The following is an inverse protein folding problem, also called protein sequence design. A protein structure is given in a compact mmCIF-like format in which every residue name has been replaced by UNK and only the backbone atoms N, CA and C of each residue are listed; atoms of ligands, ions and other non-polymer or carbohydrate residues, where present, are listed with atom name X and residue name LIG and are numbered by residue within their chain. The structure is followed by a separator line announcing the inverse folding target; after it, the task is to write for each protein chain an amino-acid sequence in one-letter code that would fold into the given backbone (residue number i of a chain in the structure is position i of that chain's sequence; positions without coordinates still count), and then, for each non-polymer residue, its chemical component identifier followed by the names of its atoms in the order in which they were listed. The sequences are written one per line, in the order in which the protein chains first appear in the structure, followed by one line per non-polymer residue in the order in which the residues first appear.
data_IF_305471642747
#
_entry.id   IF_305471642747
#
_cell.length_a   1.000
_cell.length_b   1.000
_cell.length_c   1.000
_cell.angle_alpha   90.00
_cell.angle_beta   90.00
_cell.angle_gamma   90.00
#
_symmetry.space_group_name_H-M   'P 1'
#
loop_
_entity.id
_entity.type
_entity.pdbx_description
1 polymer ?
#
# COMPACT_ATOMS: atom_id res chain seq x y z
N UNK A 1 -22.59 -35.61 0.30
CA UNK A 1 -22.10 -33.94 0.21
C UNK A 1 -21.21 -33.33 -0.18
N UNK A 2 -21.48 -32.32 -1.39
CA UNK A 2 -20.88 -31.56 -1.96
C UNK A 2 -20.93 -30.36 -1.32
N UNK A 3 -19.67 -29.85 -0.58
CA UNK A 3 -19.23 -28.85 -0.16
C UNK A 3 -19.44 -27.61 -1.19
N UNK A 4 -20.82 -26.91 -1.48
CA UNK A 4 -20.41 -25.56 -2.00
C UNK A 4 -19.45 -24.74 -1.58
N UNK A 5 -18.41 -24.41 -2.49
CA UNK A 5 -17.02 -24.08 -2.45
C UNK A 5 -17.55 -22.27 -2.02
N UNK A 6 -18.23 -21.90 -1.39
CA UNK A 6 -18.64 -20.47 -1.69
C UNK A 6 -17.26 -19.42 -2.38
N UNK A 7 -18.04 -18.96 -3.99
CA UNK A 7 -17.08 -17.92 -4.46
C UNK A 7 -16.85 -16.74 -3.61
N UNK A 8 -15.65 -16.67 -3.01
CA UNK A 8 -14.94 -15.45 -2.79
C UNK A 8 -15.81 -14.44 -3.36
N UNK A 9 -16.26 -13.88 -2.82
CA UNK A 9 -17.12 -12.66 -3.31
C UNK A 9 -15.77 -11.32 -3.41
N UNK A 10 -15.17 -11.10 -4.52
CA UNK A 10 -14.11 -9.47 -4.67
C UNK A 10 -14.79 -8.38 -3.74
N UNK A 11 -13.37 -7.83 -3.48
CA UNK A 11 -13.97 -6.38 -2.77
C UNK A 11 -12.97 -5.68 -3.50
N UNK A 12 -13.67 -4.63 -3.46
CA UNK A 12 -12.58 -3.44 -4.03
C UNK A 12 -11.90 -2.62 -3.02
N UNK A 13 -10.49 -3.24 -3.48
CA UNK A 13 -9.20 -3.17 -2.43
C UNK A 13 -8.58 -1.98 -2.71
N UNK A 14 -8.91 -1.03 -4.28
CA UNK A 14 -8.16 0.33 -3.76
C UNK A 14 -9.14 0.72 -5.30
N UNK A 15 -9.15 2.09 -5.06
CA UNK A 15 -9.41 3.15 -6.45
C UNK A 15 -7.95 4.17 -6.09
N UNK A 16 -8.12 4.85 -7.73
CA UNK A 16 -7.45 6.32 -7.86
C UNK A 16 -9.43 7.20 -8.58
N UNK A 17 -8.16 8.13 -7.83
CA UNK A 17 -8.91 9.76 -8.66
C UNK A 17 -7.80 10.31 -9.12
N UNK A 18 -7.96 11.12 -10.08
CA UNK A 18 -7.22 12.32 -10.69
C UNK A 18 -7.35 13.73 -10.13
N UNK A 19 -6.15 13.76 -9.61
CA UNK A 19 -5.67 15.12 -8.65
C UNK A 19 -6.14 15.91 -9.35
N UNK A 20 -6.37 16.82 -10.75
CA UNK A 20 -6.30 18.37 -11.40
C UNK A 20 -7.60 18.13 -11.99
N UNK A 21 -8.28 16.69 -12.83
CA UNK A 21 -9.45 16.94 -13.69
C UNK A 21 -8.71 17.21 -15.05
N UNK A 22 -7.95 17.33 -15.45
CA UNK A 22 -6.85 17.43 -16.56
C UNK A 22 -7.42 16.52 -17.43
N UNK A 23 -7.44 16.45 -19.23
CA UNK A 23 -7.51 15.28 -19.67
C UNK A 23 -6.33 14.76 -19.77
N UNK A 24 -5.51 13.73 -18.84
CA UNK A 24 -4.74 13.17 -19.24
C UNK A 24 -4.37 11.56 -19.81
N UNK A 25 -5.69 11.23 -20.25
CA UNK A 25 -5.69 9.58 -20.38
C UNK A 25 -5.89 10.01 -21.84
N UNK A 26 -5.17 9.69 -22.94
CA UNK A 26 -5.60 10.12 -24.69
C UNK A 26 -5.27 8.38 -25.33
N UNK A 27 -6.11 8.43 -26.10
CA UNK A 27 -6.00 7.69 -27.34
C UNK A 27 -5.80 8.71 -28.35
N UNK A 28 -4.48 8.35 -29.58
CA UNK A 28 -4.04 8.22 -30.77
C UNK A 28 -4.60 7.38 -31.85
N UNK A 29 -5.62 7.88 -32.75
CA UNK A 29 -5.79 7.15 -33.41
C UNK A 29 -4.81 7.36 -34.53
N UNK A 30 -4.32 5.99 -35.31
CA UNK A 30 -3.19 5.79 -36.25
C UNK A 30 -3.92 5.42 -37.34
N UNK A 31 -5.23 5.41 -37.59
CA UNK A 31 -5.79 5.08 -39.27
C UNK A 31 -5.45 3.41 -39.05
N UNK A 32 -5.01 2.96 -39.29
CA UNK A 32 -4.74 1.39 -38.92
C UNK A 32 -4.16 0.54 -37.28
N UNK A 33 -4.36 1.64 -36.74
CA UNK A 33 -3.93 1.12 -35.00
C UNK A 33 -4.30 2.08 -34.40
N UNK A 34 -4.63 1.82 -33.16
CA UNK A 34 -4.72 3.32 -31.78
C UNK A 34 -3.57 2.76 -30.29
N UNK A 35 -3.45 3.80 -30.09
CA UNK A 35 -2.66 3.77 -29.39
C UNK A 35 -3.14 4.73 -27.75
N UNK A 36 -3.17 3.79 -26.46
CA UNK A 36 -4.05 4.72 -25.23
C UNK A 36 -2.89 4.89 -23.90
N UNK A 37 -2.60 5.96 -23.80
CA UNK A 37 -1.39 6.51 -23.07
C UNK A 37 -1.87 7.36 -22.29
N UNK A 38 -0.95 7.77 -20.92
CA UNK A 38 -1.19 9.01 -20.38
C UNK A 38 -0.63 10.18 -20.89
N UNK A 39 -1.19 11.11 -20.95
CA UNK A 39 0.33 12.50 -20.96
C UNK A 39 2.02 12.40 -20.27
N UNK A 40 3.10 12.98 -20.96
CA UNK A 40 3.94 12.17 -20.38
C UNK A 40 4.06 12.88 -19.13
N UNK A 41 5.31 12.13 -18.27
CA UNK A 41 5.29 12.07 -17.32
C UNK A 41 4.52 11.55 -16.11
N UNK A 42 3.03 10.73 -16.63
CA UNK A 42 2.27 10.30 -15.85
C UNK A 42 1.25 10.74 -15.56
N UNK A 43 -0.15 10.45 -15.08
CA UNK A 43 -1.09 11.20 -14.74
C UNK A 43 -1.02 11.27 -13.07
N UNK A 44 -1.36 12.51 -12.35
CA UNK A 44 -1.55 12.83 -11.13
C UNK A 44 -2.38 12.56 -10.73
N UNK A 45 -2.21 11.36 -9.30
CA UNK A 45 -3.99 10.59 -9.05
C UNK A 45 -3.60 11.12 -7.73
N UNK A 46 -4.59 10.40 -6.67
CA UNK A 46 -5.23 10.49 -5.45
C UNK A 46 -5.31 8.68 -5.41
N UNK A 47 -4.54 7.65 -4.62
CA UNK A 47 -4.27 6.90 -5.10
C UNK A 47 -5.35 6.35 -2.85
N UNK A 48 -5.81 5.53 -3.35
CA UNK A 48 -6.58 4.79 -2.03
C UNK A 48 -6.59 3.63 -2.17
N UNK A 49 -5.56 2.34 -0.70
CA UNK A 49 -6.04 0.79 -0.44
C UNK A 49 -7.36 1.52 0.42
N UNK A 50 -8.41 0.35 0.20
CA UNK A 50 -9.91 -0.03 1.22
C UNK A 50 -9.71 -1.52 0.94
N UNK A 51 -10.57 -1.26 2.38
CA UNK A 51 -10.96 -3.21 2.85
C UNK A 51 -10.06 -3.89 2.97
N UNK A 52 -8.75 -3.12 3.07
CA UNK A 52 -7.57 -4.31 3.59
C UNK A 52 -7.11 -4.44 4.97
N UNK A 53 -7.14 -4.90 5.94
CA UNK A 53 -7.12 -5.48 7.21
C UNK A 53 -5.13 -5.46 7.08
N UNK A 54 -4.87 -4.79 8.46
CA UNK A 54 -3.16 -5.10 8.52
C UNK A 54 -2.57 -4.22 7.68
N UNK A 55 -3.30 -3.22 6.79
CA UNK A 55 -2.59 -2.39 6.15
C UNK A 55 -1.75 -1.28 6.72
N UNK A 56 -0.31 -1.31 6.75
CA UNK A 56 0.71 -0.28 7.68
C UNK A 56 -0.52 1.37 7.41
N UNK A 57 0.05 2.35 8.61
CA UNK A 57 -0.65 3.63 9.00
C UNK A 57 -0.03 4.33 7.48
N UNK A 58 1.12 4.41 7.28
CA UNK A 58 1.66 4.92 6.42
C UNK A 58 1.08 5.11 4.83
N UNK A 59 0.23 3.61 5.16
CA UNK A 59 -0.57 3.52 3.56
C UNK A 59 -1.92 3.44 3.38
N UNK A 60 -2.78 4.13 4.93
CA UNK A 60 -3.70 4.33 4.76
C UNK A 60 -4.18 5.82 4.51
N UNK A 61 -5.53 5.92 3.98
CA UNK A 61 -5.63 7.06 3.73
C UNK A 61 -5.24 7.27 2.35
N UNK A 62 -5.38 8.42 1.50
CA UNK A 62 -4.91 9.26 0.28
C UNK A 62 -3.24 8.80 -0.35
N UNK A 63 -2.97 8.54 -1.42
CA UNK A 63 -1.63 8.70 -1.08
C UNK A 63 -1.31 9.25 -2.83
N UNK A 64 -0.43 10.62 -2.78
CA UNK A 64 -0.30 11.03 -4.28
C UNK A 64 0.80 10.24 -4.66
N UNK A 65 0.51 9.95 -6.16
CA UNK A 65 1.08 8.86 -7.29
C UNK A 65 0.96 9.60 -8.37
N UNK A 66 1.37 8.89 -9.20
CA UNK A 66 1.88 9.03 -10.75
C UNK A 66 1.31 7.56 -11.14
N UNK A 67 0.24 8.00 -12.23
CA UNK A 67 -1.09 6.71 -13.05
C UNK A 67 0.05 6.95 -14.53
N UNK A 68 0.64 5.54 -14.98
CA UNK A 68 0.97 5.39 -15.99
C UNK A 68 -0.02 4.38 -16.64
N UNK A 69 0.02 4.14 -17.94
CA UNK A 69 -1.24 3.41 -18.17
C UNK A 69 -0.56 3.17 -19.73
N UNK A 70 -0.37 2.18 -20.59
CA UNK A 70 -0.32 1.80 -22.00
C UNK A 70 -0.08 0.33 -22.44
N UNK A 71 -1.35 1.09 -23.53
CA UNK A 71 -1.59 -0.28 -24.62
C UNK A 71 -1.35 -0.17 -26.03
N UNK A 72 -1.76 -0.28 -26.72
CA UNK A 72 -1.52 -0.48 -28.64
C UNK A 72 -3.13 -1.34 -28.62
N UNK A 73 -3.82 -1.10 -29.93
CA UNK A 73 -4.84 -1.56 -30.51
C UNK A 73 -4.80 -2.16 -31.96
N UNK A 74 -4.65 -2.95 -32.56
CA UNK A 74 -4.96 -3.19 -33.90
C UNK A 74 -6.17 -3.38 -34.38
N UNK A 75 -7.53 -3.87 -32.96
CA UNK A 75 -8.59 -4.22 -33.71
C UNK A 75 -9.43 -2.61 -33.83
N UNK A 76 -9.71 -2.71 -35.57
CA UNK A 76 -11.01 -1.37 -35.65
C UNK A 76 -12.15 -1.59 -34.31
N UNK A 77 -12.41 -0.30 -34.15
CA UNK A 77 -13.98 -0.31 -33.16
C UNK A 77 -15.50 -0.36 -33.81
N UNK A 78 -16.25 -0.44 -33.36
CA UNK A 78 -17.65 -0.41 -33.62
C UNK A 78 -18.31 0.61 -33.23
N UNK A 79 -19.92 0.44 -33.88
CA UNK A 79 -21.07 1.27 -33.48
C UNK A 79 -21.77 0.75 -33.47
N UNK A 80 -22.70 -0.03 -32.12
CA UNK A 80 -23.95 -0.60 -32.18
C UNK A 80 -24.87 -0.13 -31.17
N UNK A 81 -26.19 0.19 -31.80
CA UNK A 81 -27.04 0.68 -31.10
C UNK A 81 -27.13 2.19 -30.53
N UNK A 82 -26.18 2.76 -31.05
CA UNK A 82 -25.44 4.56 -31.13
C UNK A 82 -24.36 4.07 -29.64
N UNK A 83 -23.86 3.00 -29.48
CA UNK A 83 -22.50 2.57 -28.53
C UNK A 83 -21.77 2.39 -29.43
N UNK A 84 -20.49 3.12 -28.93
CA UNK A 84 -18.92 3.23 -29.39
C UNK A 84 -18.48 2.07 -28.95
N UNK A 85 -17.51 1.49 -29.31
CA UNK A 85 -16.92 -0.24 -28.85
C UNK A 85 -15.15 -0.02 -29.36
N UNK A 86 -14.24 0.78 -28.81
CA UNK A 86 -13.04 0.25 -29.20
C UNK A 86 -12.12 -1.00 -28.55
N UNK A 87 -11.71 -2.31 -28.76
CA UNK A 87 -11.19 -3.40 -28.51
C UNK A 87 -9.70 -2.76 -28.12
N UNK A 88 -9.50 -3.06 -27.00
CA UNK A 88 -7.88 -3.51 -26.53
C UNK A 88 -7.32 -4.88 -26.89
N UNK A 89 -6.92 -5.26 -27.98
CA UNK A 89 -6.89 -6.63 -28.29
C UNK A 89 -5.07 -6.77 -28.07
N UNK A 90 -4.49 -6.52 -27.34
CA UNK A 90 -3.38 -6.24 -27.06
C UNK A 90 -2.80 -6.09 -25.38
N UNK A 91 -2.05 -6.36 -24.64
CA UNK A 91 -2.05 -6.07 -23.40
C UNK A 91 -2.01 -4.82 -22.82
N UNK A 92 -2.88 -4.71 -21.92
CA UNK A 92 -2.82 -3.18 -21.18
C UNK A 92 -1.87 -3.76 -19.78
N UNK A 93 -1.02 -2.58 -19.73
CA UNK A 93 -0.36 -2.14 -18.48
C UNK A 93 -0.37 -0.83 -17.77
N UNK A 94 -1.12 -1.35 -16.59
CA UNK A 94 -1.20 -0.06 -15.97
C UNK A 94 -0.46 0.12 -14.56
N UNK A 95 0.26 1.00 -14.18
CA UNK A 95 1.23 0.94 -12.87
C UNK A 95 0.81 2.76 -12.42
N UNK A 96 0.64 2.55 -10.86
CA UNK A 96 0.27 3.54 -9.89
C UNK A 96 1.87 3.73 -9.14
N UNK A 97 2.16 4.62 -9.05
CA UNK A 97 3.55 4.49 -8.09
C UNK A 97 3.84 6.05 -7.53
N UNK A 98 3.74 5.64 -6.32
CA UNK A 98 3.74 6.51 -5.09
C UNK A 98 4.83 7.75 -5.42
N UNK A 99 4.62 9.41 -5.05
CA UNK A 99 5.27 9.96 -5.48
C UNK A 99 6.65 9.99 -4.47
N UNK A 100 6.37 9.86 -3.57
CA UNK A 100 7.34 9.61 -2.43
C UNK A 100 7.52 7.96 -2.00
N UNK A 101 9.32 7.64 -1.83
CA UNK A 101 9.24 6.27 -1.28
C UNK A 101 8.15 5.89 0.11
N UNK A 102 7.87 4.75 0.64
CA UNK A 102 7.16 4.03 1.26
C UNK A 102 8.52 4.92 2.82
N UNK A 103 7.93 5.18 3.94
CA UNK A 103 8.97 4.92 5.51
C UNK A 103 9.33 3.80 5.51
N UNK A 104 11.06 4.36 6.50
CA UNK A 104 11.23 3.04 6.67
C UNK A 104 10.75 2.14 7.68
N UNK A 105 11.05 0.69 7.40
CA UNK A 105 10.06 -0.33 7.90
C UNK A 105 8.58 -0.46 7.40
N UNK A 106 8.09 0.48 6.68
CA UNK A 106 7.23 -0.29 5.44
C UNK A 106 7.84 -1.39 4.39
N UNK A 107 8.33 -2.19 4.55
CA UNK A 107 8.85 -3.11 3.50
C UNK A 107 10.32 -2.63 2.93
N UNK A 108 11.04 -1.93 3.47
CA UNK A 108 12.52 -1.96 3.43
C UNK A 108 13.22 -1.19 1.67
N UNK A 109 13.68 -0.11 1.75
CA UNK A 109 14.14 0.78 0.33
C UNK A 109 13.11 1.11 -0.40
N UNK A 110 13.37 1.66 -1.37
CA UNK A 110 12.81 2.85 -2.38
C UNK A 110 11.04 2.41 -3.25
N UNK A 111 10.75 1.40 -2.18
CA UNK A 111 8.95 1.08 -2.43
C UNK A 111 8.55 2.00 -2.33
N UNK A 112 7.85 2.12 -3.60
CA UNK A 112 7.34 3.21 -4.36
C UNK A 112 6.10 2.62 -5.45
N UNK A 113 5.74 1.65 -6.16
CA UNK A 113 4.61 0.49 -6.65
C UNK A 113 3.65 0.17 -5.70
N UNK A 114 2.45 1.07 -5.66
CA UNK A 114 0.98 1.33 -5.15
C UNK A 114 0.81 -0.20 -5.50
N UNK A 115 0.48 0.07 -7.21
CA UNK A 115 -0.32 -1.11 -7.88
C UNK A 115 -0.19 -1.32 -9.03
N UNK A 116 0.43 -2.46 -9.77
CA UNK A 116 0.87 -3.05 -11.44
C UNK A 116 -0.25 -3.67 -11.64
N UNK A 117 -1.50 -3.57 -12.59
CA UNK A 117 -2.44 -4.25 -13.06
C UNK A 117 -1.85 -4.28 -14.55
N UNK A 118 -1.98 -5.44 -15.04
CA UNK A 118 -1.03 -6.35 -16.33
C UNK A 118 -2.85 -6.93 -16.52
N UNK A 119 -3.48 -6.53 -17.57
CA UNK A 119 -4.81 -7.58 -18.27
C UNK A 119 -4.87 -7.35 -19.85
N UNK A 120 -5.32 -8.43 -20.80
CA UNK A 120 -5.04 -9.17 -21.87
C UNK A 120 -6.48 -9.69 -22.34
N UNK A 121 -6.71 -9.79 -23.56
CA UNK A 121 -7.69 -11.08 -23.86
C UNK A 121 -7.14 -12.33 -23.26
N UNK A 122 -9.15 -12.83 -23.57
CA UNK A 122 -9.12 -14.00 -22.86
C UNK A 122 -9.95 -14.52 -24.08
N UNK A 123 -11.11 -15.10 -23.37
CA UNK A 123 -12.84 -15.28 -24.43
C UNK A 123 -13.07 -13.81 -24.48
N UNK A 124 -12.87 -12.67 -24.27
CA UNK A 124 -13.14 -11.45 -24.63
C UNK A 124 -12.10 -10.60 -24.46
N UNK A 125 -12.13 -9.28 -25.70
CA UNK A 125 -10.82 -8.32 -25.60
C UNK A 125 -11.50 -7.22 -24.74
N UNK A 126 -10.87 -6.76 -23.92
CA UNK A 126 -11.26 -5.14 -23.20
C UNK A 126 -11.32 -4.09 -24.18
N UNK A 127 -12.71 -3.29 -23.51
CA UNK A 127 -12.63 -2.51 -24.74
C UNK A 127 -12.91 -1.28 -23.71
N UNK A 128 -12.94 0.06 -24.90
CA UNK A 128 -13.29 1.15 -24.33
C UNK A 128 -14.83 1.83 -25.04
N UNK A 129 -15.96 1.84 -23.93
CA UNK A 129 -17.35 2.15 -24.45
C UNK A 129 -17.99 3.49 -23.73
N UNK A 130 -18.53 3.66 -24.41
CA UNK A 130 -19.64 4.66 -24.22
C UNK A 130 -20.38 4.99 -25.31
N UNK A 131 -21.54 6.29 -25.12
CA UNK A 131 -22.37 6.94 -26.26
C UNK A 131 -21.21 7.49 -27.34
N UNK A 132 -22.01 6.97 -28.52
CA UNK A 132 -21.54 7.72 -30.16
C UNK A 132 -21.96 9.16 -29.74
N UNK A 133 -21.17 10.33 -29.20
CA UNK A 133 -21.10 11.61 -29.43
C UNK A 133 -21.14 11.87 -28.11
N UNK A 134 -21.17 10.85 -27.14
CA UNK A 134 -20.82 11.38 -25.46
C UNK A 134 -19.65 12.03 -24.90
N UNK A 135 -19.42 12.28 -24.17
CA UNK A 135 -18.09 12.99 -23.72
C UNK A 135 -17.62 12.08 -22.32
N UNK A 136 -18.57 10.74 -21.98
CA UNK A 136 -17.93 9.81 -21.32
C UNK A 136 -17.65 8.25 -22.10
N UNK A 137 -16.80 7.82 -21.28
CA UNK A 137 -16.49 6.43 -21.71
C UNK A 137 -16.16 5.61 -20.51
N UNK A 138 -16.00 4.20 -20.67
CA UNK A 138 -15.73 3.45 -19.80
C UNK A 138 -14.80 2.31 -20.39
N UNK A 139 -13.79 1.58 -19.17
CA UNK A 139 -12.95 0.07 -19.71
C UNK A 139 -13.39 -0.71 -18.74
N UNK A 140 -13.67 -1.66 -19.02
CA UNK A 140 -13.30 -2.81 -17.54
C UNK A 140 -12.65 -4.09 -18.29
N UNK A 141 -12.19 -4.54 -17.36
CA UNK A 141 -11.52 -6.19 -17.23
C UNK A 141 -11.87 -7.20 -15.88
N UNK A 142 -12.05 -8.66 -16.53
CA UNK A 142 -12.74 -9.18 -15.36
C UNK A 142 -12.36 -10.69 -15.83
N UNK A 143 -11.78 -11.19 -14.60
CA UNK A 143 -11.91 -12.73 -14.64
C UNK A 143 -12.98 -13.28 -14.32
N UNK A 144 -13.27 -14.52 -15.04
CA UNK A 144 -12.28 -15.30 -16.55
C UNK A 144 -12.41 -14.54 -17.92
N UNK A 145 -12.95 -13.45 -18.45
CA UNK A 145 -13.10 -13.31 -19.40
C UNK A 145 -11.94 -12.73 -20.11
N UNK A 146 -11.48 -11.84 -19.53
CA UNK A 146 -10.08 -11.32 -19.00
C UNK A 146 -9.07 -11.78 -18.47
N UNK A 147 -7.36 -12.38 -18.97
CA UNK A 147 -6.55 -12.53 -18.26
C UNK A 147 -6.29 -11.25 -17.26
N UNK A 148 -6.40 -11.36 -16.00
CA UNK A 148 -5.82 -9.93 -15.12
C UNK A 148 -5.01 -10.37 -14.27
N UNK A 149 -4.05 -9.69 -13.95
CA UNK A 149 -2.74 -10.08 -12.85
C UNK A 149 -2.81 -8.57 -11.95
N UNK A 150 -2.64 -8.82 -10.43
CA UNK A 150 -2.01 -7.62 -10.01
C UNK A 150 -0.85 -7.45 -9.32
N UNK A 151 -0.05 -6.96 -9.35
CA UNK A 151 1.14 -6.70 -8.13
C UNK A 151 1.43 -5.59 -7.65
N UNK A 152 2.23 -5.55 -6.48
CA UNK A 152 2.25 -4.26 -5.53
C UNK A 152 3.41 -4.44 -4.84
N UNK A 153 4.02 -3.73 -4.16
CA UNK A 153 5.22 -3.45 -3.33
C UNK A 153 4.48 -4.08 -2.19
N UNK A 154 3.68 -3.76 -1.11
CA UNK A 154 2.71 -3.55 -0.62
C UNK A 154 1.67 -4.73 0.07
N UNK A 155 1.45 -5.16 -1.27
CA UNK A 155 -0.17 -6.47 -1.04
C UNK A 155 0.57 -7.65 -1.72
N UNK A 156 0.06 -8.71 -1.58
CA UNK A 156 0.10 -10.20 -1.75
C UNK A 156 -0.97 -10.37 -2.93
N UNK A 157 -0.77 -11.00 -3.66
CA UNK A 157 -1.97 -10.97 -4.74
C UNK A 157 -1.94 -12.69 -5.16
N UNK A 158 -0.72 -13.82 -4.42
CA UNK A 158 -0.78 -15.10 -4.55
C UNK A 158 -2.22 -16.34 -4.29
N UNK A 159 -3.04 -15.89 -3.09
CA UNK A 159 -3.72 -16.23 -2.97
C UNK A 159 -5.28 -15.74 -3.98
N UNK A 160 -5.13 -14.97 -4.40
CA UNK A 160 -6.68 -14.53 -4.96
C UNK A 160 -6.70 -15.09 -6.77
N UNK A 161 -7.76 -15.37 -6.77
CA UNK A 161 -8.29 -16.28 -8.36
C UNK A 161 -9.47 -15.02 -8.83
N UNK A 162 -9.90 -14.25 -7.92
CA UNK A 162 -11.08 -13.51 -9.30
C UNK A 162 -10.17 -11.99 -8.77
N UNK A 163 -10.19 -11.53 -9.65
CA UNK A 163 -9.55 -9.59 -10.23
C UNK A 163 -9.94 -9.07 -11.29
N UNK A 164 -10.85 -8.04 -10.83
CA UNK A 164 -11.88 -6.94 -11.53
C UNK A 164 -11.35 -5.56 -11.59
N UNK A 165 -10.86 -5.04 -12.49
CA UNK A 165 -10.90 -3.01 -12.44
C UNK A 165 -12.16 -2.65 -13.31
N UNK A 166 -12.38 -1.47 -13.33
CA UNK A 166 -13.26 -0.32 -13.90
C UNK A 166 -12.52 1.05 -14.00
N UNK A 167 -13.04 1.23 -15.26
CA UNK A 167 -12.15 2.77 -15.32
C UNK A 167 -13.40 2.89 -15.56
N UNK A 168 -13.62 4.71 -15.33
CA UNK A 168 -14.39 5.64 -16.02
C UNK A 168 -14.11 6.78 -16.41
N UNK A 169 -14.12 6.90 -17.56
CA UNK A 169 -13.48 8.59 -18.31
C UNK A 169 -14.37 9.52 -18.29
N UNK A 170 -14.04 10.96 -18.26
CA UNK A 170 -15.01 11.90 -18.20
C UNK A 170 -14.40 13.16 -19.13
N UNK A 171 -15.24 14.03 -19.15
CA UNK A 171 -14.55 15.55 -19.96
C UNK A 171 -14.25 14.93 -21.26
N UNK A 172 -14.77 13.87 -21.53
CA UNK A 172 -13.79 13.42 -22.94
C UNK A 172 -13.69 14.67 -24.39
N UNK A 173 -12.88 15.01 -24.86
CA UNK A 173 -11.95 16.15 -25.57
C UNK A 173 -11.38 15.26 -26.97
N UNK A 174 -11.95 15.76 -28.27
CA UNK A 174 -13.34 15.88 -28.34
C UNK A 174 -14.64 14.67 -27.97
N UNK A 175 -15.86 14.46 -28.49
CA UNK A 175 -16.84 13.14 -28.07
C UNK A 175 -16.57 12.30 -28.33
N UNK A 176 -17.16 11.35 -28.01
CA UNK A 176 -16.56 9.64 -28.61
C UNK A 176 -17.59 9.69 -29.36
N UNK A 177 -16.24 9.25 -30.76
CA UNK A 177 -17.08 8.48 -31.93
C UNK A 177 -15.66 7.95 -32.82
N UNK A 178 -16.14 7.10 -33.88
CA UNK A 178 -15.05 6.66 -34.28
C UNK A 178 -14.11 7.35 -35.98
N UNK A 179 -13.37 7.22 -35.75
CA UNK A 179 -12.49 7.90 -36.47
C UNK A 179 -11.90 7.32 -38.03
N UNK A 180 -10.54 7.94 -38.43
CA UNK A 180 -10.05 7.12 -39.67
C UNK A 180 -9.71 5.41 -38.95
N UNK A 181 -10.30 4.35 -40.14
CA UNK A 181 -9.61 3.29 -40.15
C UNK A 181 -10.92 2.31 -38.78
N UNK A 182 -11.93 3.23 -38.93
CA UNK A 182 -12.58 2.57 -37.83
C UNK A 182 -12.32 2.63 -36.16
N UNK A 183 -10.97 2.97 -36.36
CA UNK A 183 -10.77 3.38 -34.95
C UNK A 183 -11.19 4.29 -33.86
N UNK A 184 -10.88 3.98 -32.89
CA UNK A 184 -12.32 5.54 -31.88
C UNK A 184 -10.99 6.67 -32.41
N UNK A 185 -11.79 7.75 -32.60
CA UNK A 185 -10.71 9.19 -32.54
C UNK A 185 -9.53 9.45 -31.66
N UNK A 186 -8.97 10.21 -31.66
CA UNK A 186 -8.37 10.59 -30.98
C UNK A 186 -8.90 11.36 -29.84
N UNK A 187 -8.20 11.18 -29.07
CA UNK A 187 -9.09 11.77 -27.57
C UNK A 187 -8.73 12.16 -26.64
N UNK A 188 -8.56 13.67 -25.74
CA UNK A 188 -8.12 13.18 -24.14
C UNK A 188 -9.88 12.92 -23.29
N UNK A 189 -9.34 12.81 -21.98
CA UNK A 189 -10.10 12.09 -20.82
C UNK A 189 -9.58 12.61 -19.42
N UNK A 190 -10.46 13.09 -18.64
CA UNK A 190 -9.82 12.67 -16.99
C UNK A 190 -10.21 11.23 -16.66
N UNK A 191 -10.00 10.77 -15.30
CA UNK A 191 -10.22 9.70 -15.05
C UNK A 191 -10.42 8.85 -13.95
N UNK A 192 -10.79 7.93 -13.39
CA UNK A 192 -11.02 7.34 -12.06
C UNK A 192 -10.93 5.87 -12.33
N UNK A 193 -10.92 5.66 -11.31
CA UNK A 193 -11.11 3.61 -11.66
C UNK A 193 -10.93 3.29 -10.01
N UNK A 194 -11.41 1.63 -10.43
CA UNK A 194 -10.99 0.64 -8.92
C UNK A 194 -11.04 -0.42 -9.30
N UNK A 195 -10.03 -0.93 -8.12
CA UNK A 195 -9.72 -2.48 -8.26
C UNK A 195 -10.04 -3.66 -7.40
N UNK A 196 -10.41 -4.19 -7.87
CA UNK A 196 -11.54 -5.89 -7.30
C UNK A 196 -10.65 -6.85 -6.84
N UNK A 197 -10.53 -7.31 -5.59
CA UNK A 197 -9.76 -8.41 -5.53
C UNK A 197 -10.05 -8.78 -3.66
N UNK A 198 -9.03 -9.46 -3.25
CA UNK A 198 -8.48 -10.05 -1.88
C UNK A 198 -6.97 -10.57 -1.56
N UNK A 199 -6.62 -8.89 -1.67
CA UNK A 199 -5.25 -9.51 -1.15
C UNK A 199 -4.54 -9.48 -0.06
N UNK A 200 -3.87 -9.38 0.78
CA UNK A 200 -3.12 -9.27 1.90
C UNK A 200 -2.14 -8.28 2.09
N UNK A 201 -1.75 -7.77 2.96
CA UNK A 201 -0.63 -7.38 3.18
C UNK A 201 0.59 -7.71 3.53
N UNK A 202 1.59 -7.77 2.37
CA UNK A 202 3.12 -8.48 2.27
C UNK A 202 3.84 -8.27 4.00
N UNK A 203 3.33 -7.38 4.54
CA UNK A 203 3.77 -6.92 6.06
C UNK A 203 2.70 -7.16 6.78
N UNK A 204 2.66 -7.96 7.50
CA UNK A 204 1.76 -8.12 8.53
C UNK A 204 2.21 -7.02 9.73
N UNK A 205 1.26 -5.80 9.81
CA UNK A 205 1.36 -5.48 10.74
C UNK A 205 1.50 -6.18 12.02
N UNK A 206 1.76 -7.27 13.33
CA UNK A 206 0.74 -8.08 13.98
C UNK A 206 -0.11 -7.51 14.36
N UNK A 207 -1.53 -7.87 13.97
CA UNK A 207 -3.14 -7.49 14.56
C UNK A 207 -3.06 -7.71 15.80
N UNK A 208 -2.46 -6.85 17.05
CA UNK A 208 -3.45 -6.51 18.25
C UNK A 208 -2.92 -7.41 19.09
N UNK A 209 -1.81 -8.26 19.39
CA UNK A 209 -1.23 -8.51 20.45
C UNK A 209 0.08 -7.81 19.85
N UNK A 210 0.27 -7.26 20.35
CA UNK A 210 1.67 -6.40 20.17
C UNK A 210 2.94 -7.54 21.03
N UNK A 211 3.75 -7.09 21.12
CA UNK A 211 4.96 -7.98 21.45
C UNK A 211 5.49 -7.40 22.60
N UNK A 212 6.15 -7.73 23.27
CA UNK A 212 6.58 -7.44 24.91
C UNK A 212 7.84 -7.52 25.04
N UNK A 213 8.17 -6.30 25.76
CA UNK A 213 9.65 -6.49 26.14
C UNK A 213 9.83 -6.32 27.86
N UNK A 214 10.19 -7.79 28.62
CA UNK A 214 9.94 -8.10 29.66
C UNK A 214 11.43 -7.73 30.55
N UNK A 215 11.52 -7.47 31.46
CA UNK A 215 12.80 -7.43 32.00
C UNK A 215 12.78 -7.13 33.27
N UNK A 216 14.24 -6.82 34.04
CA UNK A 216 14.47 -5.70 35.12
C UNK A 216 15.50 -4.92 35.15
N UNK A 217 15.41 -4.27 36.08
CA UNK A 217 16.72 -3.20 36.94
C UNK A 217 16.89 -3.92 38.18
N UNK A 218 18.33 -3.97 37.62
CA UNK A 218 19.73 -4.48 38.89
C UNK A 218 20.22 -3.49 38.97
N UNK A 219 20.92 -4.14 40.49
CA UNK A 219 22.35 -3.65 40.95
C UNK A 219 23.52 -4.49 40.37
N UNK A 220 24.75 -4.01 41.16
CA UNK A 220 25.77 -4.99 40.46
C UNK A 220 25.82 -6.15 41.39
N UNK A 221 24.75 -6.41 42.19
CA UNK A 221 24.92 -7.01 43.10
C UNK A 221 23.64 -8.85 42.13
N UNK A 222 23.17 -7.94 41.46
CA UNK A 222 22.16 -8.78 40.48
C UNK A 222 20.26 -8.74 41.49
N UNK A 223 20.52 -7.63 42.24
CA UNK A 223 19.23 -7.77 43.46
C UNK A 223 18.48 -6.67 42.45
N UNK A 224 16.89 -6.62 42.72
CA UNK A 224 16.18 -5.69 41.58
C UNK A 224 16.03 -4.42 42.41
N UNK A 225 15.93 -3.30 41.82
CA UNK A 225 16.07 -1.69 42.33
C UNK A 225 14.36 -1.54 41.45
N UNK A 226 13.82 -1.28 42.59
CA UNK A 226 12.09 -0.18 42.93
C UNK A 226 12.16 0.91 42.15
N UNK A 227 11.35 0.85 41.82
CA UNK A 227 11.02 2.55 41.23
C UNK A 227 11.84 3.11 40.55
N UNK A 228 12.95 2.24 40.02
CA UNK A 228 13.50 2.83 38.39
C UNK A 228 11.95 3.43 37.20
N UNK A 229 12.67 4.49 36.78
CA UNK A 229 11.46 4.75 35.83
C UNK A 229 12.26 4.18 34.08
N UNK A 230 11.74 3.13 33.42
CA UNK A 230 12.46 2.82 32.28
C UNK A 230 11.30 3.15 31.34
N UNK A 231 12.08 4.50 30.73
CA UNK A 231 11.33 4.55 29.20
C UNK A 231 11.92 3.97 28.25
N UNK A 232 10.79 4.15 27.09
CA UNK A 232 10.83 3.49 25.60
C UNK A 232 10.65 4.29 24.94
N UNK A 233 11.16 4.60 23.63
CA UNK A 233 11.00 5.64 22.70
C UNK A 233 10.80 4.80 21.52
N UNK A 234 10.21 4.98 20.75
CA UNK A 234 9.78 4.53 19.40
C UNK A 234 11.00 5.29 18.12
N UNK A 235 10.16 4.70 17.10
CA UNK A 235 10.92 5.78 15.72
C UNK A 235 10.46 7.00 15.57
N UNK A 236 9.29 6.65 15.83
CA UNK A 236 8.51 7.99 15.87
C UNK A 236 8.29 9.20 16.93
N UNK A 237 9.58 8.82 17.76
CA UNK A 237 9.76 10.06 19.38
C UNK A 237 8.78 9.55 20.34
N UNK A 238 7.65 8.88 20.32
CA UNK A 238 6.96 8.46 21.28
C UNK A 238 7.15 7.61 22.33
N UNK A 239 7.41 8.37 23.38
CA UNK A 239 8.02 7.69 24.70
C UNK A 239 6.47 7.00 25.68
N UNK A 240 7.07 5.67 26.08
CA UNK A 240 6.10 5.24 26.86
C UNK A 240 6.96 5.11 27.77
N UNK A 241 6.34 5.13 29.64
CA UNK A 241 7.16 5.07 30.38
C UNK A 241 6.17 4.16 31.80
N UNK A 242 7.36 2.92 32.20
CA UNK A 242 6.87 2.08 33.11
C UNK A 242 7.85 2.51 34.46
N UNK A 243 7.24 2.10 35.52
CA UNK A 243 8.11 2.11 36.83
C UNK A 243 8.52 0.45 36.95
N UNK A 244 9.48 0.51 37.53
CA UNK A 244 10.00 -1.10 38.07
C UNK A 244 9.14 -1.46 39.55
N UNK A 245 9.19 -2.81 39.62
CA UNK A 245 8.09 -3.38 40.62
C UNK A 245 9.35 -3.39 42.37
N UNK A 246 9.12 -3.97 42.82
CA UNK A 246 10.03 -4.19 44.18
C UNK A 246 10.77 -5.22 44.14
N UNK A 247 11.02 -6.46 43.35
CA UNK A 247 11.63 -7.05 42.60
C UNK A 247 12.92 -6.91 40.85
N UNK A 248 12.30 -5.06 40.94
CA UNK A 248 12.93 -4.62 39.38
C UNK A 248 12.44 -4.79 38.30
N UNK A 249 11.28 -5.50 38.34
CA UNK A 249 10.65 -6.12 36.70
C UNK A 249 9.83 -5.04 36.36
N UNK A 250 9.81 -4.74 35.20
CA UNK A 250 9.28 -4.09 34.18
C UNK A 250 8.70 -4.98 32.49
N UNK A 251 7.38 -4.37 32.39
CA UNK A 251 7.01 -4.81 31.26
C UNK A 251 6.53 -3.74 30.13
N UNK A 252 6.86 -3.66 28.76
CA UNK A 252 6.24 -2.81 27.82
C UNK A 252 5.60 -3.85 27.11
N UNK A 253 4.01 -3.74 27.18
CA UNK A 253 3.14 -4.05 26.04
C UNK A 253 3.18 -3.51 24.51
N UNK A 254 2.17 -4.25 23.65
CA UNK A 254 1.75 -3.48 22.78
C UNK A 254 2.68 -3.18 21.38
N UNK A 255 3.99 -3.32 21.56
CA UNK A 255 5.43 -2.82 20.69
C UNK A 255 5.03 -3.61 19.56
N UNK A 256 4.31 -2.90 18.39
CA UNK A 256 4.88 -3.18 17.00
C UNK A 256 5.89 -4.03 16.81
N UNK A 257 5.64 -5.56 15.91
CA UNK A 257 6.48 -6.15 16.00
C UNK A 257 7.62 -5.72 14.86
N UNK A 258 9.40 -6.00 14.72
CA UNK A 258 9.91 -5.22 13.41
C UNK A 258 9.95 -3.47 13.91
N UNK A 259 9.83 -3.07 14.83
CA UNK A 259 9.51 -1.98 15.30
C UNK A 259 11.47 -1.86 16.12
N UNK A 260 11.80 -0.86 15.91
CA UNK A 260 13.62 -0.49 16.70
C UNK A 260 13.14 0.30 17.54
N UNK A 261 13.24 -0.06 18.96
CA UNK A 261 12.55 0.59 20.16
C UNK A 261 14.59 1.52 21.02
N UNK A 262 14.38 2.54 21.13
CA UNK A 262 15.11 3.12 22.87
C UNK A 262 14.92 2.69 23.43
N UNK A 263 15.35 1.68 24.44
CA UNK A 263 15.15 1.47 26.41
C UNK A 263 15.79 2.24 27.25
N UNK A 264 15.77 3.04 27.63
CA UNK A 264 16.43 3.64 28.83
C UNK A 264 16.16 3.48 30.07
N UNK A 265 16.77 3.80 31.26
CA UNK A 265 16.55 3.75 32.74
C UNK A 265 16.96 4.79 33.69
N UNK A 266 15.88 5.07 33.97
CA UNK A 266 16.42 6.61 35.40
C UNK A 266 16.19 5.83 36.80
N UNK A 267 17.44 5.73 37.59
CA UNK A 267 17.27 5.21 39.01
C UNK A 267 18.44 6.29 39.87
N UNK A 268 17.97 6.21 40.94
CA UNK A 268 18.60 7.40 42.18
C UNK A 268 19.84 6.51 42.09
N UNK A 269 20.92 6.84 42.17
CA UNK A 269 22.22 6.53 42.90
C UNK A 269 23.25 5.44 41.82
N UNK A 270 22.30 5.40 40.20
CA UNK A 270 22.42 4.52 39.11
C UNK A 270 22.99 4.72 37.91
N UNK A 271 23.68 4.76 37.13
CA UNK A 271 23.52 4.80 35.59
C UNK A 271 23.53 3.63 34.74
N UNK A 272 22.42 3.70 33.71
CA UNK A 272 22.55 2.66 33.04
C UNK A 272 22.91 3.01 31.56
N UNK A 273 23.57 2.20 30.73
CA UNK A 273 23.88 2.55 29.09
C UNK A 273 22.22 2.39 28.80
N UNK A 274 21.64 3.74 27.61
CA UNK A 274 20.77 2.55 26.69
C UNK A 274 20.91 1.81 25.70
N UNK A 275 19.48 1.14 25.92
CA UNK A 275 19.97 0.03 24.62
C UNK A 275 19.04 -0.05 23.90
N UNK A 276 19.53 -0.06 21.99
CA UNK A 276 18.61 0.04 21.13
C UNK A 276 18.65 -1.46 21.03
N UNK A 277 16.98 -1.69 20.24
CA UNK A 277 16.72 -3.62 20.08
C UNK A 277 15.68 -2.88 18.95
N UNK A 278 15.98 -4.06 18.02
CA UNK A 278 14.27 -4.24 16.76
C UNK A 278 13.86 -5.73 17.94
N UNK A 279 12.55 -5.35 18.12
CA UNK A 279 11.52 -6.18 18.69
C UNK A 279 10.60 -6.80 17.43
N UNK A 280 11.17 -8.22 17.22
CA UNK A 280 10.71 -8.95 16.08
C UNK A 280 9.72 -10.05 17.07
N UNK A 281 9.79 -10.54 17.88
CA UNK A 281 8.95 -10.89 18.84
C UNK A 281 9.21 -10.65 20.38
N UNK A 282 8.54 -12.06 21.62
CA UNK A 282 8.29 -11.13 22.75
C UNK A 282 9.76 -11.08 23.34
N UNK A 283 10.55 -10.11 24.07
CA UNK A 283 11.37 -10.25 24.36
C UNK A 283 11.34 -10.52 26.11
N UNK A 284 11.89 -11.55 26.40
CA UNK A 284 12.04 -11.89 28.13
C UNK A 284 13.89 -11.38 28.38
N UNK A 285 13.80 -11.34 29.85
CA UNK A 285 15.46 -11.20 30.02
C UNK A 285 15.76 -9.91 29.54
N UNK A 286 15.20 -9.14 29.09
CA UNK A 286 16.04 -7.51 28.80
C UNK A 286 16.07 -6.80 30.24
N UNK A 287 17.34 -7.41 30.88
CA UNK A 287 17.63 -6.75 32.50
C UNK A 287 18.64 -5.59 31.96
N UNK A 288 18.80 -5.05 32.45
CA UNK A 288 19.84 -3.69 33.19
C UNK A 288 20.57 -3.78 34.28
N UNK A 289 21.77 -3.91 33.87
CA UNK A 289 23.10 -3.82 34.97
C UNK A 289 23.93 -1.96 34.60
N UNK A 290 23.53 -1.78 35.84
CA UNK A 290 24.47 -0.05 36.53
C UNK A 290 25.71 -0.49 35.18
N UNK A 291 26.61 0.85 34.78
CA UNK A 291 27.31 0.68 34.16
C UNK A 291 28.29 1.42 35.10
N UNK A 292 29.44 0.44 34.98
CA UNK A 292 30.29 0.17 36.04
C UNK A 292 31.09 1.66 36.38
N UNK A 293 30.76 2.78 35.83
CA UNK A 293 31.37 4.23 36.09
C UNK A 293 30.33 4.92 37.49
N UNK A 294 30.02 4.93 38.60
CA UNK A 294 30.21 5.81 39.35
C UNK A 294 30.11 4.78 40.84
N UNK A 295 31.03 4.38 41.56
CA UNK A 295 30.94 4.60 43.14
C UNK A 295 31.30 6.21 43.46
N UNK A 296 30.51 7.25 43.04
CA UNK A 296 31.06 7.89 43.27
C UNK A 296 30.80 8.11 44.65
N UNK A 297 32.12 8.08 45.69
CA UNK A 297 32.76 9.16 46.29
C UNK A 297 31.95 9.37 47.98
N UNK A 298 31.38 8.45 48.68
CA UNK A 298 31.48 8.72 50.06
C UNK A 298 32.56 9.78 50.64
N UNK A 299 32.53 10.33 50.15
CA UNK A 299 33.85 11.60 51.38
C UNK A 299 32.51 11.77 52.71
N UNK A 300 33.69 11.38 53.37
CA UNK A 300 33.67 11.64 54.93
C UNK A 300 33.43 13.29 54.46
N UNK A 301 32.85 13.38 56.00
CA UNK A 301 32.59 14.53 57.00
C UNK A 301 31.85 13.98 58.16
#
# INVERSE_FOLDING_TARGET
MLSAKGSAQTVTFAQFLEQNGTQDFVFNNLSTSGTFNQVSGGSPVWFLYQNIAGLPPSLQGLQSARLYITTTTTQPGSVNGGTVSQPLDQTVIIQIIRDTPAPPGVGGGDRTNLLTAVFSPNSQSPSITGANGGNSATMSATTPDHTVTFGSHFLSFASTTQRNLAFSFSSLSPSLSLGAGSFLQSISAAGSGTFASNPVPIYQVPSSSGVTIDGRVLDSEGRGIRNATVTLTNQDGEVTRVTSSSFGNFSFEGISAGQTVVVNVTAKRYSFAPRVVTVTENIGDFDFLPSATNELISGKR
#
